data_IF_313762475306
#
_entry.id   IF_313762475306
#
_cell.length_a   1.000
_cell.length_b   1.000
_cell.length_c   1.000
_cell.angle_alpha   90.00
_cell.angle_beta   90.00
_cell.angle_gamma   90.00
#
_symmetry.space_group_name_H-M   'P 1'
#
loop_
_entity.id
_entity.type
_entity.pdbx_description
1 polymer ?
#
# COMPACT_ATOMS: atom_id res chain seq x y z
N UNK A 1 9.34 16.15 -11.74
CA UNK A 1 9.88 14.54 -12.37
C UNK A 1 11.17 13.68 -12.18
N UNK A 2 11.96 14.44 -11.46
CA UNK A 2 13.64 14.08 -11.27
C UNK A 2 12.99 13.01 -9.70
N UNK A 3 12.13 13.10 -8.76
CA UNK A 3 11.90 12.91 -7.62
C UNK A 3 11.60 11.33 -7.99
N UNK A 4 10.48 11.33 -8.63
CA UNK A 4 10.12 10.20 -9.17
C UNK A 4 10.89 8.77 -9.84
N UNK A 5 11.56 9.48 -10.72
CA UNK A 5 12.06 8.52 -11.51
C UNK A 5 13.96 8.31 -10.19
N UNK A 6 14.03 8.88 -8.88
CA UNK A 6 15.24 8.68 -7.76
C UNK A 6 14.42 7.28 -6.95
N UNK A 7 12.69 7.50 -6.84
CA UNK A 7 12.17 7.01 -6.16
C UNK A 7 11.84 5.44 -6.97
N UNK A 8 11.32 5.32 -8.06
CA UNK A 8 11.35 4.10 -9.06
C UNK A 8 12.97 3.34 -8.78
N UNK A 9 13.79 3.98 -9.07
CA UNK A 9 15.28 3.42 -9.20
C UNK A 9 15.61 2.66 -7.67
N UNK A 10 15.11 3.78 -6.66
CA UNK A 10 15.49 3.11 -5.02
C UNK A 10 14.97 1.93 -5.14
N UNK A 11 13.64 1.83 -5.51
CA UNK A 11 12.79 0.76 -5.41
C UNK A 11 13.25 -0.26 -6.24
N UNK A 12 13.94 -0.36 -7.22
CA UNK A 12 14.28 -1.12 -8.28
C UNK A 12 15.87 -1.97 -7.35
N UNK A 13 16.15 -0.97 -6.83
CA UNK A 13 17.61 -1.62 -5.87
C UNK A 13 17.34 -2.47 -4.69
N UNK A 14 16.34 -1.56 -4.04
CA UNK A 14 15.85 -2.61 -2.47
C UNK A 14 15.63 -4.28 -3.01
N UNK A 15 15.26 -4.31 -3.97
CA UNK A 15 14.32 -6.02 -4.06
C UNK A 15 15.74 -7.23 -4.44
N UNK A 16 17.26 -6.64 -4.20
CA UNK A 16 18.14 -7.99 -4.10
C UNK A 16 18.60 -8.39 -2.84
N UNK A 17 17.31 -7.74 -1.92
CA UNK A 17 17.93 -8.53 -0.63
C UNK A 17 17.04 -9.30 -0.35
N UNK A 18 17.25 -10.52 0.88
CA UNK A 18 16.73 -11.30 1.03
C UNK A 18 15.33 -10.76 2.10
N UNK A 19 14.24 -11.06 1.89
CA UNK A 19 13.27 -10.84 2.05
C UNK A 19 12.69 -11.24 3.70
N UNK A 20 12.52 -10.70 4.86
CA UNK A 20 12.48 -11.04 6.24
C UNK A 20 11.32 -10.98 6.67
N UNK A 21 10.47 -11.99 7.17
CA UNK A 21 9.39 -11.78 7.70
C UNK A 21 9.15 -9.93 8.47
N UNK A 22 10.28 -9.68 9.13
CA UNK A 22 10.23 -8.00 9.72
C UNK A 22 9.54 -7.07 8.63
N UNK A 23 10.57 -7.48 7.68
CA UNK A 23 10.36 -6.19 5.97
C UNK A 23 9.18 -6.39 5.89
N UNK A 24 8.29 -7.71 5.96
CA UNK A 24 6.71 -7.66 5.09
C UNK A 24 5.90 -6.90 6.50
N UNK A 25 6.35 -7.41 7.69
CA UNK A 25 5.24 -6.63 8.75
C UNK A 25 5.50 -5.03 9.24
N UNK A 26 6.56 -4.71 9.18
CA UNK A 26 7.21 -3.03 9.61
C UNK A 26 5.89 -2.07 8.64
N UNK A 27 6.19 -1.86 7.74
CA UNK A 27 4.99 -1.46 6.90
C UNK A 27 3.67 -1.07 7.23
N UNK A 28 3.11 -1.97 7.23
CA UNK A 28 1.24 -1.49 7.86
C UNK A 28 1.49 -1.44 9.70
N UNK A 29 2.44 -1.56 10.24
CA UNK A 29 2.32 -1.19 12.00
C UNK A 29 2.78 0.38 11.45
N UNK A 30 3.67 1.02 10.52
CA UNK A 30 4.35 2.29 10.59
C UNK A 30 3.36 3.31 9.51
N UNK A 31 2.46 2.46 8.73
CA UNK A 31 1.30 2.92 8.12
C UNK A 31 0.25 3.17 9.45
N UNK A 32 -0.05 2.69 10.44
CA UNK A 32 -1.18 2.22 11.74
C UNK A 32 -0.51 3.82 12.48
N UNK A 33 0.50 4.06 12.76
CA UNK A 33 0.56 5.32 13.50
C UNK A 33 -0.09 6.38 12.94
N UNK A 34 0.13 6.55 11.32
CA UNK A 34 -0.77 7.42 10.82
C UNK A 34 -1.91 7.84 10.78
N UNK A 35 -3.22 6.83 12.20
CA UNK A 35 -4.18 7.16 12.50
C UNK A 35 -4.37 8.53 13.32
N UNK A 36 -2.90 8.92 13.72
CA UNK A 36 -2.66 10.04 14.67
C UNK A 36 -3.62 11.37 14.12
N UNK A 37 -3.41 11.58 12.75
CA UNK A 37 -4.04 12.33 11.65
C UNK A 37 -5.66 13.11 12.28
N UNK A 38 -6.36 11.56 12.49
CA UNK A 38 -7.66 11.72 12.43
C UNK A 38 -8.34 12.08 14.04
N UNK A 39 -6.91 12.35 15.17
CA UNK A 39 -7.26 13.24 15.98
C UNK A 39 -7.17 15.10 16.01
N UNK A 40 -7.22 15.11 14.98
CA UNK A 40 -7.04 16.96 14.59
C UNK A 40 -8.55 16.70 13.46
N UNK A 41 -9.17 18.01 13.76
CA UNK A 41 -10.56 18.39 13.56
C UNK A 41 -10.54 18.34 11.88
N UNK A 42 -8.81 18.74 11.21
CA UNK A 42 -9.09 19.25 9.97
C UNK A 42 -9.00 18.07 8.92
N UNK A 43 -9.07 16.82 9.71
CA UNK A 43 -8.71 15.45 8.62
C UNK A 43 -10.51 14.90 9.21
N UNK A 44 -10.94 15.13 9.99
CA UNK A 44 -11.92 14.25 10.36
C UNK A 44 -13.04 14.45 8.98
N UNK A 45 -13.56 13.38 8.24
CA UNK A 45 -14.13 12.92 7.49
C UNK A 45 -15.56 11.86 7.53
N UNK A 46 -16.58 12.42 6.97
CA UNK A 46 -17.67 11.64 7.24
C UNK A 46 -17.38 9.95 7.40
N UNK A 47 -18.21 9.15 8.07
CA UNK A 47 -17.78 7.80 8.51
C UNK A 47 -18.24 7.22 6.91
N UNK A 48 -19.01 7.17 6.30
CA UNK A 48 -19.50 6.52 5.04
C UNK A 48 -18.35 7.03 3.75
N UNK A 49 -17.54 7.88 3.87
CA UNK A 49 -16.44 8.13 3.25
C UNK A 49 -15.41 7.37 4.06
N UNK A 50 -14.82 7.42 4.97
CA UNK A 50 -13.91 6.77 5.38
C UNK A 50 -13.78 4.85 5.35
N UNK A 51 -14.95 4.84 5.45
CA UNK A 51 -15.55 3.35 5.51
C UNK A 51 -15.86 2.94 3.67
N UNK A 52 -16.37 3.46 2.85
CA UNK A 52 -16.14 3.54 1.59
C UNK A 52 -14.75 3.12 0.82
N UNK A 53 -13.75 4.21 1.31
CA UNK A 53 -12.46 4.65 0.97
C UNK A 53 -11.17 3.50 1.10
N UNK A 54 -11.93 2.88 2.94
CA UNK A 54 -11.21 1.58 3.11
C UNK A 54 -11.88 0.33 2.69
N UNK A 55 -12.65 0.13 2.21
CA UNK A 55 -13.61 -0.59 1.67
C UNK A 55 -13.06 -1.15 0.36
N UNK A 56 -13.14 0.07 -0.21
CA UNK A 56 -12.16 0.27 -1.87
C UNK A 56 -11.27 -0.26 -1.66
N UNK A 57 -9.89 0.46 -1.05
CA UNK A 57 -8.91 0.01 -0.39
C UNK A 57 -8.40 -1.55 -0.46
N UNK A 58 -9.29 -1.94 0.46
CA UNK A 58 -9.38 -3.38 0.79
C UNK A 58 -9.92 -4.42 -0.24
N UNK A 59 -10.67 -4.06 -1.00
CA UNK A 59 -11.76 -5.04 -1.35
C UNK A 59 -11.05 -5.10 -3.10
N UNK A 60 -11.12 -4.23 -3.60
CA UNK A 60 -10.77 -3.48 -5.07
C UNK A 60 -8.93 -3.36 -5.39
N UNK A 61 -8.62 -2.41 -4.53
CA UNK A 61 -7.50 -2.25 -5.10
C UNK A 61 -6.12 -3.50 -4.33
N UNK A 62 -6.50 -3.99 -2.92
CA UNK A 62 -6.15 -5.36 -3.30
C UNK A 62 -5.99 -6.40 -4.00
N UNK A 63 -6.65 -6.76 -4.67
CA UNK A 63 -6.78 -8.12 -5.07
C UNK A 63 -5.63 -8.35 -6.00
N UNK A 64 -6.16 -7.35 -6.81
CA UNK A 64 -4.80 -7.34 -7.84
C UNK A 64 -3.30 -7.09 -7.69
N UNK A 65 -2.69 -6.42 -6.27
CA UNK A 65 -1.61 -7.11 -5.67
C UNK A 65 -1.49 -8.22 -4.82
N UNK A 66 -2.36 -8.65 -4.04
CA UNK A 66 -2.55 -10.26 -3.88
C UNK A 66 -2.47 -11.06 -5.33
N UNK A 67 -2.56 -10.88 -6.28
CA UNK A 67 -2.68 -11.76 -7.06
C UNK A 67 -0.99 -11.92 -7.94
N UNK A 68 -0.78 -10.86 -7.66
CA UNK A 68 0.23 -10.13 -9.00
C UNK A 68 1.81 -10.46 -8.12
N UNK A 69 1.68 -10.48 -7.05
CA UNK A 69 2.96 -10.60 -5.81
C UNK A 69 3.04 -12.38 -5.79
N UNK A 70 4.17 -12.71 -6.42
CA UNK A 70 4.57 -14.24 -5.74
C UNK A 70 6.35 -14.08 -5.05
N UNK A 71 6.10 -15.11 -4.40
CA UNK A 71 7.69 -15.41 -3.39
C UNK A 71 8.18 -16.44 -4.41
N UNK A 72 9.29 -16.27 -5.00
CA UNK A 72 10.28 -16.75 -5.38
C UNK A 72 11.28 -17.57 -4.72
N UNK A 73 12.05 -18.79 -4.34
CA UNK A 73 12.56 -18.87 -3.62
C UNK A 73 13.96 -19.12 -4.75
N UNK A 74 15.34 -18.49 -4.18
CA UNK A 74 16.60 -18.88 -5.16
C UNK A 74 17.52 -19.35 -3.22
N UNK A 75 18.36 -20.46 -4.06
CA UNK A 75 19.18 -21.38 -3.39
C UNK A 75 19.63 -20.52 -2.19
N UNK A 76 20.17 -19.53 -1.68
CA UNK A 76 20.55 -18.51 -0.63
C UNK A 76 19.26 -17.75 0.41
N UNK A 77 17.77 -17.98 -0.20
CA UNK A 77 16.95 -17.23 0.67
C UNK A 77 15.61 -17.44 -0.36
N UNK A 78 14.34 -16.72 0.51
CA UNK A 78 13.38 -16.24 0.02
C UNK A 78 13.20 -14.68 -0.74
N UNK A 79 13.49 -14.30 -1.63
CA UNK A 79 12.76 -13.11 -2.57
C UNK A 79 11.06 -13.33 -3.11
N UNK A 80 11.49 -11.93 -2.87
CA UNK A 80 10.13 -11.55 -3.02
C UNK A 80 10.07 -10.83 -4.92
N UNK A 81 9.37 -11.84 -5.61
CA UNK A 81 9.33 -11.37 -7.10
C UNK A 81 8.35 -10.31 -7.14
N UNK A 82 8.72 -9.33 -7.82
CA UNK A 82 7.97 -7.87 -7.95
C UNK A 82 6.91 -7.92 -8.92
N UNK A 83 5.50 -7.80 -8.19
CA UNK A 83 4.88 -7.12 -8.54
C UNK A 83 4.64 -5.47 -9.13
N UNK A 84 4.35 -5.98 -10.63
CA UNK A 84 4.23 -4.61 -11.17
C UNK A 84 2.62 -3.76 -10.86
N UNK A 85 1.64 -4.34 -10.40
CA UNK A 85 0.86 -3.99 -10.06
C UNK A 85 1.16 -2.66 -9.07
N UNK A 86 2.02 -2.84 -8.09
CA UNK A 86 2.18 -1.71 -6.97
C UNK A 86 2.01 -0.31 -7.51
N UNK A 87 3.41 -0.58 -8.80
CA UNK A 87 3.47 0.67 -9.79
C UNK A 87 2.01 1.41 -9.88
N UNK A 88 1.22 0.45 -11.31
CA UNK A 88 0.54 0.90 -11.45
C UNK A 88 -0.66 1.57 -10.61
N UNK A 89 -0.59 1.12 -9.58
CA UNK A 89 -1.88 1.56 -8.35
C UNK A 89 -0.78 2.91 -7.83
N UNK A 90 0.37 2.82 -7.86
CA UNK A 90 0.46 4.16 -7.11
C UNK A 90 0.61 5.64 -8.39
N UNK A 91 0.49 4.99 -9.64
CA UNK A 91 0.52 6.29 -10.98
C UNK A 91 -1.25 6.05 -10.90
N UNK A 92 -2.15 5.18 -10.71
CA UNK A 92 -3.80 5.30 -10.73
C UNK A 92 -3.97 6.42 -9.95
N UNK A 93 -3.71 5.99 -8.56
CA UNK A 93 -4.62 6.90 -7.11
C UNK A 93 -3.25 8.09 -7.45
N UNK A 94 -2.60 8.95 -7.54
CA UNK A 94 -1.79 9.56 -8.18
C UNK A 94 -2.35 10.88 -8.83
N UNK A 95 -2.72 9.98 -10.25
CA UNK A 95 -3.95 10.69 -10.99
C UNK A 95 -4.91 10.69 -10.61
N UNK A 96 -5.51 10.14 -10.09
CA UNK A 96 -7.15 10.37 -9.86
C UNK A 96 -6.67 11.51 -8.65
N UNK A 97 -5.79 11.42 -7.25
CA UNK A 97 -5.85 12.42 -6.79
C UNK A 97 -5.83 13.70 -7.45
N UNK A 98 -4.87 14.08 -8.46
CA UNK A 98 -4.37 15.05 -9.41
C UNK A 98 -5.76 15.38 -10.09
N UNK A 99 -6.32 14.70 -10.78
CA UNK A 99 -8.30 14.86 -11.20
C UNK A 99 -8.96 15.64 -10.17
N UNK A 100 -9.02 14.81 -9.22
CA UNK A 100 -10.00 14.90 -7.93
C UNK A 100 -9.69 16.21 -7.57
N UNK A 101 -8.18 16.64 -7.22
CA UNK A 101 -8.28 18.04 -6.78
C UNK A 101 -8.91 19.21 -7.39
N UNK A 102 -8.95 19.52 -8.30
CA UNK A 102 -9.97 20.64 -8.80
C UNK A 102 -12.06 20.39 -8.28
N UNK A 103 -12.30 19.02 -8.64
CA UNK A 103 -13.98 19.02 -8.22
C UNK A 103 -13.97 19.17 -6.64
N UNK A 104 -13.08 18.44 -6.00
CA UNK A 104 -12.82 18.16 -4.00
C UNK A 104 -12.66 19.33 -3.51
N UNK A 105 -12.11 20.42 -3.80
CA UNK A 105 -12.17 21.54 -3.98
C UNK A 105 -13.44 22.54 -3.19
N UNK A 106 -14.11 21.88 -3.86
CA UNK A 106 -15.70 22.77 -3.67
C UNK A 106 -16.49 22.11 -2.82
N UNK A 107 -15.75 20.97 -2.14
CA UNK A 107 -16.20 20.07 -0.86
C UNK A 107 -15.95 19.67 0.14
N UNK A 108 -14.53 19.68 0.15
CA UNK A 108 -13.67 19.03 0.76
C UNK A 108 -12.53 19.54 1.30
N UNK A 109 -11.65 19.82 2.14
CA UNK A 109 -10.47 20.53 2.38
C UNK A 109 -8.87 19.42 1.85
N UNK A 110 -8.31 20.35 1.42
CA UNK A 110 -6.76 19.78 0.85
C UNK A 110 -6.57 18.09 2.48
N UNK A 111 -6.62 18.63 3.77
CA UNK A 111 -6.32 17.76 4.80
C UNK A 111 -7.73 16.11 4.72
N UNK A 112 -8.82 16.53 4.64
CA UNK A 112 -9.76 15.57 4.88
C UNK A 112 -9.31 14.83 3.17
N UNK A 113 -9.10 14.93 2.50
CA UNK A 113 -8.76 14.31 1.01
C UNK A 113 -7.56 13.66 1.25
N UNK A 114 -6.25 14.05 1.88
CA UNK A 114 -5.60 13.23 2.50
C UNK A 114 -5.54 12.20 3.19
N UNK A 115 -7.13 12.47 4.06
CA UNK A 115 -7.32 11.23 5.16
C UNK A 115 -8.18 10.28 4.75
N UNK A 116 -8.27 10.71 3.44
CA UNK A 116 -9.37 9.53 2.62
C UNK A 116 -8.57 8.19 2.06
N UNK A 117 -7.59 9.08 1.17
CA UNK A 117 -6.36 8.64 0.37
C UNK A 117 -5.23 7.65 1.39
N UNK A 118 -5.37 8.01 2.53
CA UNK A 118 -4.70 7.17 3.24
C UNK A 118 -5.32 6.11 3.71
N UNK A 119 -6.90 6.41 4.10
CA UNK A 119 -7.62 4.62 4.38
C UNK A 119 -7.71 4.17 3.05
N UNK A 120 -7.77 4.67 2.26
CA UNK A 120 -7.33 3.64 1.04
C UNK A 120 -6.43 3.09 1.24
N UNK A 121 -5.16 3.21 0.99
CA UNK A 121 -4.16 3.03 1.29
C UNK A 121 -3.75 1.66 1.98
N UNK A 122 -3.95 2.18 3.45
CA UNK A 122 -4.15 1.62 4.65
C UNK A 122 -5.17 0.10 4.39
N UNK A 123 -6.66 0.45 3.57
CA UNK A 123 -7.41 -0.81 3.91
C UNK A 123 -6.70 -1.33 2.43
N UNK A 124 -5.90 -1.02 1.63
CA UNK A 124 -5.44 -2.06 0.54
C UNK A 124 -4.03 -2.55 1.26
N UNK A 125 -3.30 -2.39 1.80
CA UNK A 125 -2.03 -2.64 2.28
C UNK A 125 -2.14 -3.78 3.34
N UNK A 126 -2.88 -4.21 3.95
CA UNK A 126 -3.36 -4.88 5.25
C UNK A 126 -3.68 -6.73 4.49
N UNK A 127 -5.02 -6.58 3.69
CA UNK A 127 -4.31 -8.00 2.99
C UNK A 127 -3.27 -8.57 2.02
N UNK A 128 -2.93 -7.48 1.50
CA UNK A 128 -1.51 -7.53 0.65
C UNK A 128 -0.15 -8.51 1.61
N UNK A 129 0.20 -7.37 2.25
CA UNK A 129 1.12 -8.09 3.40
C UNK A 129 0.77 -9.24 4.01
N UNK A 130 -0.30 -9.34 4.53
CA UNK A 130 -1.35 -10.87 5.05
C UNK A 130 -1.08 -11.91 4.34
N UNK A 131 -1.29 -12.14 2.57
CA UNK A 131 -1.43 -13.07 1.74
C UNK A 131 0.16 -12.98 1.19
N UNK A 132 1.28 -12.12 1.58
CA UNK A 132 2.84 -12.28 1.67
C UNK A 132 3.23 -13.05 2.72
N UNK A 133 2.55 -12.97 4.30
CA UNK A 133 3.36 -13.19 5.30
C UNK A 133 2.73 -14.77 5.21
N UNK A 134 1.62 -15.13 5.12
CA UNK A 134 1.21 -16.78 4.23
C UNK A 134 1.76 -16.94 3.42
N UNK A 135 2.56 -16.51 2.18
CA UNK A 135 3.14 -17.08 0.93
C UNK A 135 4.48 -17.48 1.98
N UNK A 136 5.22 -16.26 2.88
CA UNK A 136 6.23 -16.83 3.41
C UNK A 136 6.54 -18.08 4.21
N UNK A 137 5.38 -18.31 5.29
CA UNK A 137 5.47 -19.31 6.39
C UNK A 137 4.66 -20.41 5.33
N UNK A 138 4.21 -20.35 4.32
CA UNK A 138 4.07 -21.77 3.58
C UNK A 138 5.49 -22.23 2.74
N UNK A 139 6.14 -21.17 2.38
CA UNK A 139 7.56 -21.60 1.97
C UNK A 139 8.74 -21.95 2.99
N UNK A 140 8.47 -21.43 3.94
CA UNK A 140 8.99 -21.77 5.12
C UNK A 140 8.89 -22.72 5.82
N UNK A 141 7.53 -23.20 5.85
CA UNK A 141 7.28 -25.00 6.21
C UNK A 141 7.22 -26.19 5.49
N UNK A 142 7.29 -25.76 4.03
CA UNK A 142 7.79 -26.73 2.97
C UNK A 142 9.12 -27.28 3.46
N UNK A 143 10.25 -26.85 4.30
CA UNK A 143 11.08 -27.18 4.51
C UNK A 143 11.06 -27.78 5.50
N UNK A 144 10.61 -28.71 6.49
CA UNK A 144 10.20 -29.03 7.69
C UNK A 144 10.29 -30.48 6.77
#
# INVERSE_FOLDING_TARGET
>A
MLAFAILVYLRLRAGKQPTSLKKIVIPPLGMATGFIMFAFPATHIPWGWGLSAFGTGMLIFAFPLVVTTRLERVEAGIYVRRSKAFIFIMVTLFAIRLALHGVVEQYMSIPQTGALFYLLAFGMIIPWRLAMVSDFMRLQKAEI
#
